data_IF_555071528033
#
_entry.id   IF_555071528033
#
_cell.length_a   1.000
_cell.length_b   1.000
_cell.length_c   1.000
_cell.angle_alpha   90.00
_cell.angle_beta   90.00
_cell.angle_gamma   90.00
#
_symmetry.space_group_name_H-M   'P 1'
#
loop_
_entity.id
_entity.type
_entity.pdbx_description
1 polymer ?
#
# COMPACT_ATOMS: atom_id res chain seq x y z
N UNK A 1 -34.17 13.54 11.90
CA UNK A 1 -32.92 13.59 10.65
C UNK A 1 -31.86 12.80 10.99
N UNK A 2 -31.78 11.06 11.50
CA UNK A 2 -30.36 10.94 11.63
C UNK A 2 -29.37 10.62 11.17
N UNK A 3 -28.45 11.35 11.24
CA UNK A 3 -26.94 12.20 10.83
C UNK A 3 -26.63 10.58 9.87
N UNK A 4 -26.44 11.16 8.91
CA UNK A 4 -25.72 10.12 7.56
C UNK A 4 -24.29 10.15 7.96
N UNK A 5 -23.61 10.24 8.93
CA UNK A 5 -21.93 10.38 9.70
C UNK A 5 -22.51 9.35 10.44
N UNK A 6 -22.79 7.75 10.51
CA UNK A 6 -23.00 6.66 10.53
C UNK A 6 -21.03 6.61 11.54
N UNK A 7 -20.99 6.29 12.88
CA UNK A 7 -19.70 6.48 13.73
C UNK A 7 -18.99 5.44 13.43
N UNK A 8 -18.38 5.72 11.65
CA UNK A 8 -17.28 5.00 11.37
C UNK A 8 -16.48 6.46 11.44
N UNK A 9 -15.72 6.57 12.07
CA UNK A 9 -14.19 7.66 12.31
C UNK A 9 -13.51 7.55 10.71
N UNK A 10 -12.95 8.85 10.57
CA UNK A 10 -11.69 8.46 8.88
C UNK A 10 -10.80 7.96 8.77
N UNK A 11 -11.06 6.86 8.16
CA UNK A 11 -9.82 5.94 7.50
C UNK A 11 -8.70 6.85 6.46
N UNK A 12 -7.69 6.10 6.37
CA UNK A 12 -6.73 6.18 4.88
C UNK A 12 -7.79 5.75 3.80
N UNK A 13 -8.57 5.00 3.90
CA UNK A 13 -9.13 4.28 2.95
C UNK A 13 -10.74 5.37 2.53
N UNK A 14 -11.10 5.58 3.26
CA UNK A 14 -12.66 6.63 2.98
C UNK A 14 -11.80 8.23 2.43
N UNK A 15 -10.60 8.48 2.94
CA UNK A 15 -10.52 9.82 2.46
C UNK A 15 -9.82 9.60 0.94
N UNK A 16 -8.59 8.16 0.80
CA UNK A 16 -8.33 8.05 -0.61
C UNK A 16 -9.49 7.80 -1.45
N UNK A 17 -10.73 7.44 -1.39
CA UNK A 17 -11.62 7.12 -2.06
C UNK A 17 -12.60 8.76 -2.31
N UNK A 18 -12.47 9.11 -1.34
CA UNK A 18 -12.79 10.61 -1.43
C UNK A 18 -12.19 11.25 -2.39
N UNK A 19 -11.23 11.68 -2.32
CA UNK A 19 -10.00 11.93 -3.57
C UNK A 19 -9.80 11.43 -4.72
N UNK A 20 -10.14 10.30 -4.47
CA UNK A 20 -10.38 9.66 -5.85
C UNK A 20 -11.32 10.14 -6.86
N UNK A 21 -12.43 9.93 -6.61
CA UNK A 21 -13.73 10.71 -6.48
C UNK A 21 -13.88 11.98 -7.00
N UNK A 22 -13.34 12.94 -6.02
CA UNK A 22 -13.53 14.00 -6.49
C UNK A 22 -12.44 14.76 -7.67
N UNK A 23 -11.25 14.34 -7.67
CA UNK A 23 -10.05 14.36 -8.49
C UNK A 23 -9.71 13.58 -9.63
N UNK A 24 -11.21 12.36 -9.97
CA UNK A 24 -11.55 11.28 -11.00
C UNK A 24 -10.19 11.49 -12.39
N UNK A 25 -10.68 12.68 -12.85
CA UNK A 25 -9.76 12.92 -14.22
C UNK A 25 -8.52 13.61 -14.80
N UNK A 26 -8.13 13.81 -13.01
CA UNK A 26 -6.48 14.44 -12.79
C UNK A 26 -5.69 13.28 -13.20
N UNK A 27 -4.40 13.84 -13.35
CA UNK A 27 -3.16 12.75 -13.51
C UNK A 27 -2.86 12.06 -11.92
N UNK A 28 -3.33 11.46 -11.23
CA UNK A 28 -2.46 10.93 -9.83
C UNK A 28 -1.16 10.43 -9.52
N UNK A 29 -0.75 9.69 -10.86
CA UNK A 29 0.29 8.86 -10.62
C UNK A 29 1.35 9.30 -11.99
N UNK A 30 2.64 9.20 -11.74
CA UNK A 30 3.52 9.19 -13.11
C UNK A 30 4.68 7.94 -12.74
N UNK A 31 5.22 7.67 -13.63
CA UNK A 31 6.49 6.06 -13.67
C UNK A 31 6.90 5.99 -15.06
N UNK A 32 8.13 6.84 -15.10
CA UNK A 32 8.75 6.83 -16.76
C UNK A 32 7.43 7.44 -17.60
N UNK A 33 7.47 6.81 -18.13
CA UNK A 33 6.13 7.53 -19.66
C UNK A 33 4.93 7.28 -19.22
N UNK A 34 4.70 6.37 -18.15
CA UNK A 34 3.29 5.90 -17.63
C UNK A 34 2.90 6.96 -17.24
N UNK A 35 1.56 7.13 -17.35
CA UNK A 35 0.92 8.39 -16.44
C UNK A 35 -0.97 7.78 -16.53
N UNK A 36 -0.82 7.77 -15.13
CA UNK A 36 -2.64 7.14 -14.86
C UNK A 36 -3.36 8.12 -14.13
N UNK A 37 -4.32 8.38 -14.45
CA UNK A 37 -5.44 9.00 -13.84
C UNK A 37 -6.07 8.63 -12.24
N UNK A 38 -6.45 9.45 -11.20
CA UNK A 38 -6.92 9.01 -9.86
C UNK A 38 -8.13 7.76 -10.17
N UNK A 39 -8.96 7.96 -11.28
CA UNK A 39 -10.17 7.09 -11.18
C UNK A 39 -9.56 5.91 -12.00
N UNK A 40 -8.59 5.63 -12.70
CA UNK A 40 -7.60 4.43 -13.10
C UNK A 40 -6.93 3.88 -12.28
N UNK A 41 -6.17 4.47 -11.43
CA UNK A 41 -5.42 4.16 -10.28
C UNK A 41 -6.42 3.78 -9.14
N UNK A 42 -7.09 4.22 -8.94
CA UNK A 42 -8.52 3.85 -7.84
C UNK A 42 -9.14 2.44 -8.09
N UNK A 43 -9.32 3.02 -9.46
CA UNK A 43 -9.69 1.16 -10.37
C UNK A 43 -9.19 0.27 -10.03
N UNK A 44 -7.66 0.58 -10.38
CA UNK A 44 -6.50 -0.92 -10.21
C UNK A 44 -6.53 -1.57 -8.84
N UNK A 45 -6.61 -0.19 -8.30
CA UNK A 45 -6.52 -0.25 -6.38
C UNK A 45 -7.64 -0.94 -5.76
N UNK A 46 -8.93 -0.92 -6.49
CA UNK A 46 -10.10 -1.73 -6.45
C UNK A 46 -10.12 -3.51 -6.51
N UNK A 47 -9.07 -3.81 -8.16
CA UNK A 47 -9.21 -4.87 -8.10
C UNK A 47 -8.33 -5.24 -7.45
N UNK A 48 -7.26 -5.10 -7.10
CA UNK A 48 -6.12 -4.99 -6.21
C UNK A 48 -6.53 -6.15 -4.69
N UNK A 49 -7.56 -5.25 -4.02
CA UNK A 49 -8.31 -5.02 -2.99
C UNK A 49 -9.33 -6.49 -3.08
N UNK A 50 -9.86 -6.94 -4.34
CA UNK A 50 -10.69 -8.13 -4.91
C UNK A 50 -9.70 -9.08 -4.99
N UNK A 51 -8.71 -9.29 -5.58
CA UNK A 51 -8.06 -10.21 -5.88
C UNK A 51 -7.17 -10.61 -4.23
N UNK A 52 -7.02 -9.76 -3.63
CA UNK A 52 -6.12 -10.16 -2.25
C UNK A 52 -7.43 -11.19 -1.31
N UNK A 53 -8.63 -10.45 -1.69
CA UNK A 53 -9.91 -10.69 -0.69
C UNK A 53 -10.65 -12.31 -1.37
N UNK A 54 -10.11 -12.39 -2.40
CA UNK A 54 -10.48 -13.71 -3.77
C UNK A 54 -9.26 -14.79 -3.23
N UNK A 55 -8.06 -14.39 -2.30
CA UNK A 55 -7.45 -15.44 -2.59
C UNK A 55 -7.60 -16.08 -0.19
N UNK A 56 -8.55 -15.36 -0.21
CA UNK A 56 -8.88 -15.90 0.87
C UNK A 56 -8.78 -15.19 2.32
N UNK A 57 -7.46 -13.91 1.80
CA UNK A 57 -7.20 -13.15 3.13
C UNK A 57 -8.45 -12.42 3.95
N UNK A 58 -8.15 -11.96 4.76
CA UNK A 58 -9.85 -10.99 5.36
C UNK A 58 -8.92 -9.68 6.07
N UNK A 59 -9.71 -8.57 6.35
CA UNK A 59 -9.33 -7.89 6.97
C UNK A 59 -8.27 -7.95 8.39
N UNK A 60 -7.08 -6.98 8.57
CA UNK A 60 -6.30 -7.49 9.57
C UNK A 60 -5.46 -8.23 9.27
N UNK A 61 -5.17 -9.11 8.38
CA UNK A 61 -4.38 -10.02 7.53
C UNK A 61 -3.12 -9.26 7.20
N UNK A 62 -2.00 -10.40 7.48
CA UNK A 62 -0.52 -9.27 6.95
C UNK A 62 -0.45 -9.57 5.84
N UNK A 63 0.09 -8.88 4.63
CA UNK A 63 0.76 -8.71 3.40
C UNK A 63 2.05 -8.28 3.47
N UNK A 64 2.94 -9.36 3.31
CA UNK A 64 4.28 -8.80 2.82
C UNK A 64 4.43 -7.93 1.56
N UNK A 65 5.37 -6.95 1.36
CA UNK A 65 5.66 -6.19 0.19
C UNK A 65 6.96 -6.62 0.11
N UNK A 66 7.67 -6.78 -1.46
CA UNK A 66 8.97 -6.54 -1.56
C UNK A 66 9.16 -5.68 -3.24
N UNK A 67 9.36 -4.56 -3.15
CA UNK A 67 9.17 -3.94 -4.29
C UNK A 67 9.84 -2.87 -4.76
N UNK A 68 9.99 -2.62 -6.24
CA UNK A 68 10.59 -0.77 -6.59
C UNK A 68 9.37 -0.16 -6.35
N UNK A 69 9.58 0.92 -6.67
CA UNK A 69 8.81 2.33 -7.28
C UNK A 69 8.30 1.79 -8.64
N UNK A 70 7.04 1.38 -8.79
CA UNK A 70 6.02 1.45 -10.21
C UNK A 70 4.52 1.79 -10.19
N UNK A 71 4.11 1.26 -11.60
CA UNK A 71 2.45 1.57 -11.39
C UNK A 71 1.54 0.73 -9.95
N UNK A 72 1.98 -0.48 -10.34
CA UNK A 72 1.82 -2.08 -9.60
C UNK A 72 2.20 -1.59 -8.00
N UNK A 73 3.22 -1.12 -7.85
CA UNK A 73 3.64 -0.65 -6.42
C UNK A 73 1.97 0.09 -5.72
N UNK A 74 1.61 0.63 -6.25
CA UNK A 74 0.56 1.73 -5.97
C UNK A 74 -0.79 1.11 -6.23
N UNK A 75 -0.91 0.18 -7.15
CA UNK A 75 -1.97 -0.85 -6.77
C UNK A 75 -2.48 -1.95 -5.78
N UNK A 76 -0.58 -2.15 -4.91
CA UNK A 76 -1.17 -2.89 -3.97
C UNK A 76 -1.15 -1.71 -2.51
N UNK A 77 -0.52 -1.01 -2.85
CA UNK A 77 -0.63 0.53 -1.59
C UNK A 77 -1.70 0.72 -1.53
N UNK A 78 -2.82 0.83 -2.82
CA UNK A 78 -4.50 1.56 -2.35
C UNK A 78 -5.26 0.56 -2.43
N UNK A 79 -4.82 -0.84 -2.86
CA UNK A 79 -5.46 -2.18 -2.48
C UNK A 79 -5.29 -2.53 -1.25
N UNK A 80 -4.52 -2.58 -0.28
CA UNK A 80 -4.23 -2.81 0.94
C UNK A 80 -5.27 -1.97 1.91
N UNK A 81 -5.26 -0.71 1.44
CA UNK A 81 -6.20 0.06 2.00
C UNK A 81 -7.67 -0.40 2.19
N UNK A 82 -7.79 -0.24 0.92
CA UNK A 82 -9.34 -0.99 0.87
C UNK A 82 -9.58 -2.40 1.08
N UNK A 83 -9.12 -3.28 1.06
CA UNK A 83 -9.24 -4.62 1.60
C UNK A 83 -8.86 -4.51 2.96
N UNK A 84 -8.64 -3.68 3.87
CA UNK A 84 -8.36 -3.68 5.01
C UNK A 84 -7.11 -4.45 5.75
N UNK A 85 -6.20 -4.83 4.86
CA UNK A 85 -5.19 -5.56 4.55
C UNK A 85 -3.98 -4.63 5.37
N UNK A 86 -3.18 -5.78 5.99
CA UNK A 86 -2.45 -4.66 6.94
C UNK A 86 -0.50 -4.92 6.06
N UNK A 87 -0.40 -3.59 5.79
CA UNK A 87 1.03 -4.04 4.63
C UNK A 87 2.12 -4.27 5.29
N UNK A 88 3.24 -4.95 5.14
CA UNK A 88 4.74 -5.19 5.79
C UNK A 88 5.41 -5.22 4.59
N UNK A 89 6.02 -3.77 4.76
CA UNK A 89 6.72 -3.12 3.87
C UNK A 89 8.92 -4.12 4.07
N UNK A 90 8.93 -4.58 3.33
CA UNK A 90 10.16 -5.36 2.95
C UNK A 90 11.70 -4.41 2.49
N UNK A 91 12.77 -4.43 2.93
CA UNK A 91 13.26 -3.41 2.60
C UNK A 91 14.26 -4.52 1.16
N UNK A 92 14.28 -4.14 0.46
CA UNK A 92 15.16 -4.72 -0.85
C UNK A 92 16.66 -5.05 -0.21
N UNK A 93 17.50 -3.80 0.27
CA UNK A 93 18.75 -4.45 0.62
C UNK A 93 18.94 -5.74 1.66
N UNK A 94 18.00 -6.16 2.28
CA UNK A 94 18.53 -6.96 3.28
C UNK A 94 18.47 -7.89 3.03
N UNK A 95 19.24 -8.82 4.02
CA UNK A 95 19.30 -10.08 4.01
C UNK A 95 18.29 -11.11 3.69
N UNK A 96 18.45 -12.58 3.40
CA UNK A 96 16.89 -13.78 3.21
C UNK A 96 16.27 -13.82 4.27
N UNK A 97 17.31 -14.12 5.53
CA UNK A 97 16.94 -14.25 6.70
C UNK A 97 16.27 -13.19 7.60
N UNK A 98 16.39 -11.80 7.01
CA UNK A 98 15.47 -10.69 7.74
C UNK A 98 14.32 -10.43 7.11
N UNK A 99 14.41 -11.05 5.73
CA UNK A 99 13.09 -10.87 5.34
C UNK A 99 11.88 -12.11 5.92
N UNK A 100 12.90 -13.18 5.97
CA UNK A 100 12.25 -14.32 6.58
C UNK A 100 11.63 -13.79 8.09
N UNK A 101 12.46 -13.04 9.20
CA UNK A 101 12.13 -12.82 10.30
C UNK A 101 11.06 -12.03 9.79
N UNK A 102 11.14 -10.76 9.00
CA UNK A 102 9.95 -9.99 9.12
C UNK A 102 8.41 -10.29 8.74
N UNK A 103 9.00 -11.44 7.73
CA UNK A 103 7.43 -11.67 7.91
C UNK A 103 6.96 -13.16 8.67
N UNK A 104 7.60 -13.79 9.36
CA UNK A 104 7.39 -14.69 10.29
C UNK A 104 6.86 -14.33 11.88
N UNK A 105 7.51 -12.79 12.22
CA UNK A 105 7.15 -11.89 13.36
C UNK A 105 6.05 -11.34 12.96
N UNK A 106 5.60 -10.88 12.12
CA UNK A 106 4.76 -10.28 11.55
C UNK A 106 3.24 -10.81 11.40
N UNK A 107 3.17 -12.43 11.14
CA UNK A 107 2.65 -13.36 10.75
C UNK A 107 1.90 -13.42 9.31
N UNK A 108 3.12 -13.13 8.26
CA UNK A 108 2.41 -12.54 6.50
C UNK A 108 2.08 -13.90 6.08
N UNK A 109 0.70 -13.84 5.95
CA UNK A 109 -0.31 -14.91 5.03
C UNK A 109 0.19 -14.93 3.86
N UNK A 110 0.50 -13.63 2.85
CA UNK A 110 1.03 -13.69 1.57
C UNK A 110 2.29 -12.47 1.22
N UNK A 111 2.80 -12.54 0.07
CA UNK A 111 3.82 -11.57 -0.13
C UNK A 111 3.37 -11.33 -1.62
N UNK A 112 3.89 -10.14 -1.66
CA UNK A 112 3.53 -9.29 -3.22
C UNK A 112 5.25 -8.92 -3.62
N UNK A 113 5.46 -9.41 -4.60
CA UNK A 113 6.88 -9.32 -4.83
C UNK A 113 7.12 -8.61 -6.15
N UNK A 114 8.20 -7.90 -6.94
CA UNK A 114 8.49 -7.22 -8.21
C UNK A 114 8.60 -8.70 -8.66
N UNK A 115 8.95 -8.61 -9.90
CA UNK A 115 9.99 -9.76 -11.00
C UNK A 115 11.22 -9.56 -10.26
N UNK A 116 12.12 -8.67 -10.38
CA UNK A 116 13.16 -8.32 -9.81
C UNK A 116 13.63 -9.55 -8.84
N UNK A 117 12.32 -9.61 -7.41
CA UNK A 117 12.93 -10.04 -6.18
C UNK A 117 12.49 -11.29 -6.07
N UNK A 118 12.41 -11.88 -7.72
CA UNK A 118 11.30 -13.92 -7.48
C UNK A 118 12.65 -14.62 -6.89
N UNK A 119 13.58 -14.52 -7.38
CA UNK A 119 14.48 -15.95 -6.46
C UNK A 119 15.12 -15.73 -5.51
N UNK A 120 14.86 -14.29 -4.77
CA UNK A 120 15.03 -14.38 -3.45
C UNK A 120 13.67 -14.77 -2.71
N UNK A 121 12.56 -14.10 -3.06
CA UNK A 121 11.09 -14.65 -2.41
C UNK A 121 11.27 -15.97 -2.13
N UNK A 122 11.92 -16.94 -3.59
CA UNK A 122 11.84 -18.50 -3.61
C UNK A 122 13.16 -18.87 -2.31
N UNK A 123 13.75 -18.10 -2.10
CA UNK A 123 14.99 -18.72 -1.42
C UNK A 123 13.94 -18.24 0.53
N UNK A 124 13.32 -17.16 0.66
CA UNK A 124 12.26 -16.43 2.31
C UNK A 124 11.43 -17.62 2.09
N UNK A 125 10.58 -17.99 1.41
CA UNK A 125 9.26 -18.64 1.47
C UNK A 125 9.55 -20.09 2.37
N UNK A 126 10.09 -20.55 2.27
CA UNK A 126 10.09 -21.84 2.49
C UNK A 126 10.80 -21.73 4.74
N UNK A 127 11.00 -20.99 4.67
CA UNK A 127 11.39 -20.41 5.80
C UNK A 127 10.18 -19.53 7.02
N UNK A 128 9.32 -19.55 6.05
CA UNK A 128 7.93 -18.71 6.92
C UNK A 128 6.80 -19.30 6.77
N UNK A 129 6.46 -20.21 8.06
CA UNK A 129 5.45 -21.47 8.17
C UNK A 129 3.78 -20.68 7.85
N UNK A 130 3.90 -19.65 7.92
CA UNK A 130 2.63 -18.97 7.75
C UNK A 130 2.39 -18.34 6.17
N UNK A 131 3.43 -18.25 5.62
CA UNK A 131 3.13 -17.93 4.50
C UNK A 131 2.28 -18.52 3.22
N UNK A 132 0.91 -18.55 2.87
CA UNK A 132 0.11 -19.53 2.16
C UNK A 132 0.31 -18.88 0.26
N UNK A 133 0.43 -17.52 0.38
CA UNK A 133 0.22 -17.26 -1.22
C UNK A 133 1.60 -16.56 -1.02
N UNK A 134 2.37 -16.43 -2.58
CA UNK A 134 3.37 -15.48 -3.24
C UNK A 134 2.52 -14.92 -4.79
N UNK A 135 2.39 -13.94 -4.33
CA UNK A 135 2.24 -12.52 -6.11
C UNK A 135 3.28 -12.36 -6.33
N UNK A 136 3.59 -12.97 -7.52
CA UNK A 136 4.96 -12.17 -8.12
C UNK A 136 4.39 -11.11 -9.25
N UNK A 137 4.85 -9.68 -9.62
CA UNK A 137 4.51 -8.82 -10.54
C UNK A 137 5.46 -8.91 -12.06
N UNK A 138 5.30 -10.30 -12.69
CA UNK A 138 5.51 -10.87 -13.77
C UNK A 138 4.50 -10.31 -14.93
N UNK A 139 5.06 -10.81 -16.24
CA UNK A 139 4.16 -10.80 -17.40
C UNK A 139 2.51 -11.02 -17.15
N UNK A 140 2.24 -11.88 -16.71
CA UNK A 140 0.78 -12.30 -16.16
C UNK A 140 -0.06 -11.39 -15.18
N UNK A 141 0.94 -10.33 -14.49
CA UNK A 141 0.34 -9.53 -13.64
C UNK A 141 -1.03 -8.67 -14.12
N UNK A 142 -1.21 -8.30 -14.96
CA UNK A 142 -2.16 -7.42 -15.43
C UNK A 142 -3.08 -7.88 -16.00
N UNK A 143 -2.83 -9.02 -16.40
CA UNK A 143 -4.18 -9.93 -17.12
C UNK A 143 -4.60 -10.79 -15.96
N UNK A 144 -4.24 -10.80 -14.64
CA UNK A 144 -4.38 -11.64 -13.37
C UNK A 144 -5.12 -10.02 -13.05
N UNK A 145 -4.92 -9.12 -12.22
CA UNK A 145 -5.22 -7.96 -12.01
C UNK A 145 -6.65 -7.62 -12.86
N UNK A 146 -6.26 -7.60 -14.10
CA UNK A 146 -7.62 -7.32 -14.50
C UNK A 146 -8.67 -8.01 -14.98
N UNK A 147 -8.37 -9.50 -14.53
CA UNK A 147 -9.67 -10.40 -14.04
C UNK A 147 -10.53 -10.26 -13.20
N UNK A 148 -10.02 -9.91 -12.21
CA UNK A 148 -10.44 -9.50 -10.75
C UNK A 148 -11.72 -8.35 -10.95
N UNK A 149 -12.89 -8.15 -9.83
CA UNK A 149 -13.66 -7.29 -9.85
C UNK A 149 -13.11 -6.23 -9.74
N UNK A 150 -14.12 -4.75 -10.53
CA UNK A 150 -13.39 -3.38 -10.24
C UNK A 150 -14.72 -3.42 -9.19
N UNK A 151 -15.96 -3.71 -8.95
CA UNK A 151 -16.72 -2.97 -7.33
C UNK A 151 -16.02 -3.36 -6.62
N UNK A 152 -15.95 -2.04 -5.72
CA UNK A 152 -15.15 -1.07 -4.49
C UNK A 152 -15.91 -2.51 -3.27
N UNK A 153 -15.13 -3.31 -2.92
CA UNK A 153 -15.93 -4.34 -1.80
C UNK A 153 -16.40 -3.80 -0.66
N UNK A 154 -16.37 -2.41 -0.27
CA UNK A 154 -16.98 -1.74 0.70
C UNK A 154 -16.49 -2.11 2.39
N UNK A 155 -15.14 -2.41 2.04
CA UNK A 155 -14.97 -3.56 3.72
C UNK A 155 -15.36 -2.72 4.69
N UNK A 156 -15.73 -3.05 5.43
CA UNK A 156 -15.80 -1.88 6.93
C UNK A 156 -14.31 -1.94 7.67
N UNK A 157 -14.03 -0.87 7.73
CA UNK A 157 -13.03 -0.86 8.86
C UNK A 157 -12.88 0.94 9.50
N UNK A 158 -12.54 0.06 11.01
CA UNK A 158 -12.16 1.50 12.25
C UNK A 158 -10.77 2.01 11.93
N UNK A 159 -11.22 3.40 12.19
CA UNK A 159 -9.88 4.19 12.55
C UNK A 159 -8.81 3.51 12.95
N UNK A 160 -8.99 2.69 14.50
CA UNK A 160 -7.85 1.98 15.43
C UNK A 160 -7.04 0.89 14.44
N UNK A 161 -7.72 -0.09 13.14
CA UNK A 161 -7.37 -1.21 12.50
C UNK A 161 -6.26 -0.46 11.71
N UNK A 162 -5.35 -1.72 11.79
CA UNK A 162 -3.76 -1.36 11.61
C UNK A 162 -3.64 -1.44 9.71
N UNK A 163 -3.19 -0.91 9.17
CA UNK A 163 -3.10 -0.41 8.22
C UNK A 163 -1.80 -0.19 7.52
N UNK A 164 -0.42 -0.34 8.16
CA UNK A 164 0.83 -0.52 8.13
C UNK A 164 1.29 -1.21 9.33
N UNK A 165 2.36 -2.30 9.08
CA UNK A 165 3.42 -2.55 10.18
C UNK A 165 4.90 -2.21 9.36
N UNK A 166 5.81 -1.45 9.92
CA UNK A 166 6.87 -0.88 9.35
C UNK A 166 8.07 -1.83 10.68
N UNK A 167 9.39 -2.15 9.82
CA UNK A 167 10.26 -2.38 10.48
C UNK A 167 10.95 -1.50 11.15
N UNK A 168 11.71 -1.44 11.85
CA UNK A 168 13.15 -0.40 12.45
C UNK A 168 14.03 -1.44 12.19
N UNK A 169 15.28 -0.06 11.06
CA UNK A 169 16.35 -0.91 11.35
C UNK A 169 17.16 -0.97 12.90
N UNK A 170 17.12 -2.22 12.91
CA UNK A 170 17.45 -2.23 14.74
C UNK A 170 19.45 -2.38 14.42
N UNK A 171 19.52 -1.38 15.14
CA UNK A 171 21.27 -1.46 15.59
C UNK A 171 21.90 -2.42 16.70
N UNK A 172 20.69 -3.15 17.09
CA UNK A 172 20.88 -4.26 18.59
C UNK A 172 20.23 -5.33 18.59
N UNK A 173 19.56 -5.64 17.21
CA UNK A 173 19.26 -6.98 17.33
C UNK A 173 18.44 -6.76 16.09
N UNK A 174 17.25 -7.80 16.35
CA UNK A 174 16.58 -8.25 15.39
C UNK A 174 15.59 -7.20 15.06
N UNK A 175 14.66 -6.63 13.74
CA UNK A 175 14.17 -6.04 13.17
C UNK A 175 12.93 -5.56 14.43
N UNK A 176 11.98 -4.45 14.73
CA UNK A 176 11.17 -4.79 15.49
C UNK A 176 10.12 -4.04 14.34
N UNK A 177 8.75 -4.55 14.24
CA UNK A 177 7.76 -4.25 13.98
C UNK A 177 7.01 -3.18 14.50
N UNK A 178 6.72 -2.03 13.46
CA UNK A 178 5.98 -0.76 14.54
C UNK A 178 4.58 -0.92 13.71
N UNK A 179 3.43 -1.14 14.45
CA UNK A 179 1.95 -0.42 14.14
C UNK A 179 1.48 0.54 13.82
N UNK A 180 1.18 0.80 12.90
CA UNK A 180 0.02 1.86 12.52
C UNK A 180 -1.06 1.64 12.38
N UNK A 181 -2.12 2.46 13.24
CA UNK A 181 -3.11 2.36 12.89
C UNK A 181 -4.00 3.27 11.22
N UNK A 182 -4.97 3.21 10.79
CA UNK A 182 -5.55 4.26 9.53
C UNK A 182 -5.47 5.61 10.62
N UNK A 183 -5.59 5.86 11.67
CA UNK A 183 -5.52 7.42 12.51
C UNK A 183 -4.24 7.63 12.72
N UNK A 184 -3.15 6.83 12.92
CA UNK A 184 -1.99 7.07 13.06
C UNK A 184 -1.18 7.22 12.10
N UNK A 185 -1.71 6.67 11.04
CA UNK A 185 -0.70 7.05 9.51
C UNK A 185 -1.65 8.28 9.19
N UNK A 186 -2.88 8.85 8.94
CA UNK A 186 -3.58 9.83 8.71
C UNK A 186 -2.64 10.81 9.54
N UNK A 187 -2.79 10.92 10.65
CA UNK A 187 -1.77 12.43 11.91
C UNK A 187 -0.62 12.32 11.65
N UNK A 188 0.30 11.26 10.75
CA UNK A 188 1.35 11.43 10.49
C UNK A 188 1.32 11.95 8.79
N UNK A 189 0.51 11.84 8.39
CA UNK A 189 0.57 12.29 6.95
C UNK A 189 -0.31 13.92 7.04
N UNK A 190 -0.99 14.42 8.23
CA UNK A 190 -1.21 15.61 8.47
C UNK A 190 0.04 16.51 8.69
N UNK A 191 1.00 15.75 9.36
CA UNK A 191 1.63 16.92 10.23
C UNK A 191 2.52 17.05 8.73
N UNK A 192 2.61 16.66 7.90
CA UNK A 192 3.13 17.17 6.52
C UNK A 192 2.59 18.57 5.97
N UNK A 193 0.98 18.67 5.85
CA UNK A 193 0.54 20.07 5.60
C UNK A 193 0.87 20.88 6.81
N UNK A 194 1.31 20.64 7.99
CA UNK A 194 2.07 21.85 8.89
C UNK A 194 3.57 22.27 8.40
N UNK A 195 4.21 21.65 8.37
CA UNK A 195 5.27 21.39 8.06
C UNK A 195 6.01 21.93 6.62
N UNK A 196 5.09 21.58 5.66
CA UNK A 196 5.89 22.33 4.33
C UNK A 196 4.98 23.45 3.63
N UNK A 197 5.36 23.54 2.24
CA UNK A 197 4.68 24.47 1.90
C UNK A 197 2.90 23.83 1.43
N UNK A 198 1.77 24.85 1.32
CA UNK A 198 0.58 24.33 1.11
C UNK A 198 0.50 23.68 -0.28
N UNK A 199 0.45 22.34 -0.13
CA UNK A 199 -0.26 21.30 -1.32
C UNK A 199 -1.36 21.77 -1.77
N UNK A 200 -1.67 21.69 -3.21
CA UNK A 200 -2.39 22.03 -4.15
C UNK A 200 -2.57 20.79 -5.41
N UNK A 201 -4.00 20.85 -5.97
CA UNK A 201 -4.28 19.79 -6.36
C UNK A 201 -3.43 19.99 -8.16
N UNK A 202 -2.89 19.44 -8.15
CA UNK A 202 -2.03 19.35 -9.78
C UNK A 202 -0.44 19.64 -9.46
N UNK A 203 -0.11 19.71 -7.85
CA UNK A 203 1.23 20.11 -7.30
C UNK A 203 2.01 18.67 -7.71
N UNK A 204 3.15 18.45 -7.63
CA UNK A 204 4.22 17.37 -8.10
C UNK A 204 4.97 16.56 -6.63
N UNK A 205 4.66 15.88 -6.35
CA UNK A 205 5.59 15.05 -5.16
C UNK A 205 6.60 14.30 -6.09
N UNK A 206 7.87 14.25 -5.77
CA UNK A 206 8.76 13.31 -6.62
C UNK A 206 9.23 12.38 -5.16
N UNK A 207 8.90 11.26 -5.57
CA UNK A 207 9.48 9.85 -4.62
C UNK A 207 10.51 9.10 -5.33
N UNK A 208 11.53 9.64 -4.54
CA UNK A 208 13.39 8.94 -5.16
C UNK A 208 13.09 7.68 -4.26
N UNK A 209 12.97 7.47 -3.13
CA UNK A 209 12.55 6.46 -2.52
C UNK A 209 11.48 5.35 -2.39
N UNK A 210 11.15 4.24 -2.27
CA UNK A 210 9.98 3.03 -2.60
C UNK A 210 8.88 3.66 -1.70
N UNK A 211 7.73 4.06 -2.13
CA UNK A 211 6.33 4.18 -1.84
C UNK A 211 5.80 3.39 -0.27
N UNK A 212 6.45 1.78 -0.71
CA UNK A 212 6.42 1.04 0.21
C UNK A 212 7.20 1.25 1.65
N UNK A 213 7.70 2.44 1.45
CA UNK A 213 8.99 3.05 3.06
C UNK A 213 8.50 4.21 3.23
N UNK A 214 9.91 4.89 3.24
CA UNK A 214 9.77 6.22 3.93
C UNK A 214 9.26 7.63 3.08
N UNK A 215 9.16 7.14 1.81
CA UNK A 215 8.17 7.51 0.17
C UNK A 215 7.04 7.79 0.59
N UNK A 216 6.03 6.36 1.10
CA UNK A 216 4.67 6.65 1.26
C UNK A 216 4.12 7.49 2.39
N UNK A 217 4.95 8.00 3.39
CA UNK A 217 4.39 9.14 4.00
C UNK A 217 4.42 10.30 3.40
N UNK A 218 4.71 10.60 1.93
CA UNK A 218 4.40 11.68 1.27
C UNK A 218 3.47 11.58 0.30
N UNK A 219 3.11 10.19 -0.16
CA UNK A 219 2.20 9.55 -0.92
C UNK A 219 0.61 9.90 -0.91
N UNK A 220 0.81 9.59 0.73
CA UNK A 220 -1.09 10.20 0.93
C UNK A 220 -1.40 10.92 1.09
N UNK A 221 -0.66 12.05 1.43
CA UNK A 221 -0.97 13.95 1.43
C UNK A 221 -1.07 14.25 0.14
N UNK A 222 0.02 13.79 -0.59
CA UNK A 222 -0.18 14.44 -2.05
C UNK A 222 -1.19 13.85 -2.97
N UNK A 223 -1.95 12.58 -2.12
CA UNK A 223 -3.36 12.18 -3.00
C UNK A 223 -4.49 12.59 -2.78
N UNK A 224 -4.30 12.98 -0.94
CA UNK A 224 -5.40 13.96 -0.88
C UNK A 224 -5.87 14.93 -0.84
N UNK A 225 -4.84 15.84 -1.28
CA UNK A 225 -4.30 17.32 -2.09
C UNK A 225 -4.60 17.34 -3.26
N UNK A 226 -5.28 16.02 -3.98
CA UNK A 226 -5.09 16.09 -5.61
C UNK A 226 -3.65 16.39 -6.22
N UNK A 227 -2.75 16.29 -5.97
CA UNK A 227 -1.27 16.49 -6.55
C UNK A 227 -1.02 14.82 -7.28
N UNK A 228 0.08 15.14 -7.75
CA UNK A 228 0.57 14.14 -8.43
C UNK A 228 1.96 13.34 -7.96
N UNK A 229 1.68 12.08 -7.64
CA UNK A 229 2.94 11.43 -7.61
C UNK A 229 3.59 10.71 -8.09
N UNK A 230 4.91 11.75 -8.65
CA UNK A 230 6.18 10.77 -9.50
C UNK A 230 6.67 9.85 -9.13
N UNK A 231 6.29 8.61 -9.48
CA UNK A 231 7.60 7.66 -8.83
C UNK A 231 8.94 7.81 -10.40
N UNK A 232 10.04 8.03 -9.27
CA UNK A 232 11.27 7.54 -9.65
C UNK A 232 11.95 5.60 -9.19
N UNK A 233 12.78 5.11 -10.46
CA UNK A 233 13.14 3.90 -10.14
C UNK A 233 14.51 4.13 -9.32
#
# INVERSE_FOLDING_TARGET
MKTMLGGQGLTVTSLMRQAAAYNADRIAVIHGSQRITFRQAWHRGVQMANWLLGLGLSPGDRVGVLEDNSIEAQDFFLGSAIAGIVRVPLYARNAIESHAHMLSHTGCRAVIVAATYRDEIRQVAPLVATLEHILIRDETYEASLSSCSAVDPMIAIAPEDWCIIRHTGGTTGKAKGVAYSHRSWLAAGRDWFYNFPPMQAGDVCLHVGPISHGSGYLYTPTWLAGGVNVLLD
#
